data_IF_451689296007
#
_entry.id   IF_451689296007
#
_cell.length_a   1.000
_cell.length_b   1.000
_cell.length_c   1.000
_cell.angle_alpha   90.00
_cell.angle_beta   90.00
_cell.angle_gamma   90.00
#
_symmetry.space_group_name_H-M   'P 1'
#
loop_
_entity.id
_entity.type
_entity.pdbx_description
1 polymer ?
#
# COMPACT_ATOMS: atom_id res chain seq x y z
N UNK A 1 -14.40 4.98 -4.33
CA UNK A 1 -13.56 5.37 -3.13
C UNK A 1 -12.71 6.08 -3.80
N UNK A 2 -12.58 7.57 -4.16
CA UNK A 2 -12.03 8.42 -4.60
C UNK A 2 -10.86 8.84 -3.40
N UNK A 3 -9.74 10.00 -4.31
CA UNK A 3 -8.98 10.47 -3.30
C UNK A 3 -9.34 11.84 -2.50
N UNK A 4 -10.60 12.66 -3.38
CA UNK A 4 -11.58 13.60 -2.06
C UNK A 4 -11.87 13.13 -1.11
N UNK A 5 -11.82 11.57 -0.82
CA UNK A 5 -12.17 11.11 0.61
C UNK A 5 -11.50 10.96 1.46
N UNK A 6 -10.42 10.92 1.64
CA UNK A 6 -9.05 10.59 1.80
C UNK A 6 -8.56 11.25 3.03
N UNK A 7 -8.97 10.79 3.83
CA UNK A 7 -8.13 11.41 5.45
C UNK A 7 -6.37 11.17 5.30
N UNK A 8 -5.68 11.51 4.15
CA UNK A 8 -4.06 11.58 4.25
C UNK A 8 -3.20 11.72 5.19
N UNK A 9 -3.53 12.13 6.44
CA UNK A 9 -2.80 11.97 7.57
C UNK A 9 -2.88 10.55 8.16
N UNK A 10 -4.21 9.93 7.99
CA UNK A 10 -4.49 8.28 8.57
C UNK A 10 -3.90 7.75 7.27
N UNK A 11 -3.90 7.51 6.02
CA UNK A 11 -3.58 6.82 5.15
C UNK A 11 -1.26 7.19 4.86
N UNK A 12 -0.95 8.15 5.37
CA UNK A 12 0.17 8.70 5.52
C UNK A 12 0.73 7.17 6.83
N UNK A 13 0.21 7.61 8.07
CA UNK A 13 0.56 6.62 9.01
C UNK A 13 0.65 5.19 8.41
N UNK A 14 -0.77 4.81 7.74
CA UNK A 14 -0.67 3.12 7.00
C UNK A 14 0.56 3.00 6.01
N UNK A 15 0.57 4.30 5.26
CA UNK A 15 2.01 3.48 4.36
C UNK A 15 3.69 3.98 5.25
N UNK A 16 3.17 4.85 6.21
CA UNK A 16 4.43 4.13 7.11
C UNK A 16 4.75 3.64 7.91
N UNK A 17 3.59 3.00 8.33
CA UNK A 17 3.24 1.30 8.79
C UNK A 17 3.92 0.44 7.63
N UNK A 18 3.43 0.14 6.57
CA UNK A 18 3.98 -0.56 5.27
C UNK A 18 5.52 -0.15 5.18
N UNK A 19 5.92 0.96 4.90
CA UNK A 19 7.20 1.27 4.69
C UNK A 19 8.24 1.12 5.81
N UNK A 20 7.88 0.54 7.00
CA UNK A 20 8.64 0.20 8.32
C UNK A 20 8.55 -1.21 8.27
N UNK A 21 8.10 -1.96 7.45
CA UNK A 21 7.48 -3.30 7.63
C UNK A 21 8.13 -4.15 6.26
N UNK A 22 8.22 -2.98 5.42
CA UNK A 22 8.78 -3.52 4.12
C UNK A 22 9.52 -2.40 3.35
N UNK A 23 10.28 -1.97 3.21
CA UNK A 23 11.34 -1.51 2.73
C UNK A 23 10.66 -1.03 1.15
N UNK A 24 9.91 -0.25 0.28
CA UNK A 24 9.80 -0.13 -0.92
C UNK A 24 10.57 1.04 -1.45
N UNK A 25 11.39 1.25 -2.82
CA UNK A 25 11.90 2.00 -3.02
C UNK A 25 11.06 3.53 -3.27
N UNK A 26 11.83 4.97 -3.70
CA UNK A 26 11.11 5.57 -3.75
C UNK A 26 10.31 6.02 -5.11
N UNK A 27 10.55 5.11 -6.28
CA UNK A 27 9.94 4.89 -7.71
C UNK A 27 8.59 4.57 -7.31
N UNK A 28 7.83 3.29 -6.33
CA UNK A 28 7.02 2.89 -5.72
C UNK A 28 6.02 3.95 -5.46
N UNK A 29 6.42 4.73 -4.97
CA UNK A 29 5.63 6.33 -4.06
C UNK A 29 5.15 7.28 -5.95
N UNK A 30 5.42 7.24 -7.21
CA UNK A 30 5.00 7.70 -8.35
C UNK A 30 3.85 6.95 -8.73
N UNK A 31 3.54 5.84 -8.60
CA UNK A 31 2.40 5.15 -9.04
C UNK A 31 1.60 4.80 -7.74
N UNK A 32 1.80 4.78 -6.79
CA UNK A 32 1.47 4.68 -5.35
C UNK A 32 -0.37 5.14 -5.68
N UNK A 33 -1.29 4.30 -5.07
CA UNK A 33 -2.40 4.49 -5.48
C UNK A 33 -3.57 3.59 -4.44
N UNK A 34 -4.65 4.43 -4.24
CA UNK A 34 -5.86 3.04 -3.35
C UNK A 34 -5.82 1.99 -3.94
N UNK A 35 -6.10 1.97 -5.07
CA UNK A 35 -6.01 0.55 -6.06
C UNK A 35 -4.46 -0.25 -5.97
N UNK A 36 -3.50 0.19 -5.54
CA UNK A 36 -1.97 -0.88 -5.61
C UNK A 36 -2.21 -2.08 -4.94
N UNK A 37 -2.17 -2.81 -5.31
CA UNK A 37 -1.66 -4.33 -4.95
C UNK A 37 -0.96 -4.78 -4.18
N UNK A 38 -0.51 -4.44 -3.08
CA UNK A 38 0.24 -4.65 -1.75
C UNK A 38 1.49 -5.81 -2.30
N UNK A 39 0.63 -6.77 -2.93
CA UNK A 39 1.49 -8.00 -2.80
C UNK A 39 1.85 -7.87 -4.57
N UNK A 40 1.56 -7.96 -5.47
CA UNK A 40 1.68 -7.91 -6.62
C UNK A 40 2.85 -6.90 -7.14
N UNK A 41 2.51 -6.28 -6.95
CA UNK A 41 3.23 -4.29 -6.99
C UNK A 41 4.30 -4.04 -6.10
N UNK A 42 3.83 -4.28 -4.99
CA UNK A 42 5.18 -3.74 -4.12
C UNK A 42 5.83 -5.19 -4.16
N UNK A 43 5.58 -6.18 -4.12
CA UNK A 43 6.39 -7.72 -3.63
C UNK A 43 6.02 -7.72 -2.12
N UNK A 44 4.83 -7.56 -1.51
CA UNK A 44 5.08 -8.15 0.18
C UNK A 44 4.08 -9.39 0.05
N UNK A 45 5.14 -10.33 -0.06
CA UNK A 45 4.60 -11.71 0.12
C UNK A 45 5.30 -12.41 1.54
N UNK A 46 4.50 -13.75 1.70
CA UNK A 46 5.19 -14.39 2.44
C UNK A 46 5.41 -13.62 3.83
N UNK A 47 6.55 -13.78 4.52
CA UNK A 47 7.31 -13.47 6.02
C UNK A 47 6.97 -11.84 5.44
N UNK A 48 7.29 -10.91 4.81
CA UNK A 48 6.73 -9.77 5.04
C UNK A 48 5.23 -9.31 5.10
N UNK A 49 4.64 -10.19 4.18
CA UNK A 49 2.76 -10.21 4.63
C UNK A 49 2.32 -10.59 6.13
N UNK A 50 3.46 -11.53 7.07
CA UNK A 50 3.35 -12.04 8.22
C UNK A 50 3.77 -11.36 9.23
N UNK A 51 4.46 -10.48 8.99
CA UNK A 51 4.97 -8.74 10.07
C UNK A 51 3.89 -7.73 10.01
N UNK A 52 3.73 -7.51 8.12
CA UNK A 52 2.54 -6.37 8.06
C UNK A 52 1.37 -6.27 8.68
N UNK A 53 0.86 -7.60 8.43
CA UNK A 53 -0.82 -7.53 8.76
C UNK A 53 -1.41 -7.35 10.15
N UNK A 54 -0.59 -8.08 11.02
CA UNK A 54 -0.25 -8.29 12.48
C UNK A 54 -0.30 -6.91 13.09
N UNK A 55 0.99 -6.41 12.54
CA UNK A 55 1.57 -4.76 13.23
C UNK A 55 0.29 -3.92 12.20
N UNK A 56 -0.51 -4.18 11.53
CA UNK A 56 -1.26 -3.38 10.71
C UNK A 56 -2.52 -3.37 11.67
N UNK A 57 -3.08 -4.52 12.44
CA UNK A 57 -4.41 -4.40 13.02
C UNK A 57 -4.18 -4.16 14.33
N UNK A 58 -3.35 -4.86 15.18
CA UNK A 58 -2.55 -3.48 15.99
C UNK A 58 -2.50 -2.26 16.15
N UNK A 59 -1.57 -1.68 15.33
CA UNK A 59 -1.53 -0.17 15.36
C UNK A 59 -2.60 0.60 14.76
N UNK A 60 -3.68 -0.38 14.33
CA UNK A 60 -4.73 0.77 14.19
C UNK A 60 -6.12 0.53 14.61
N UNK A 61 -5.86 -0.54 15.63
CA UNK A 61 -6.93 -1.27 16.33
C UNK A 61 -7.90 -1.96 15.33
N UNK A 62 -7.73 -2.70 14.04
CA UNK A 62 -8.24 -3.30 13.55
C UNK A 62 -8.74 -4.36 14.08
N UNK A 63 -10.29 -4.79 14.26
CA UNK A 63 -10.77 -5.77 14.40
C UNK A 63 -10.75 -6.83 13.40
N UNK A 64 -10.02 -8.19 13.42
CA UNK A 64 -9.85 -9.35 12.20
C UNK A 64 -10.97 -9.74 11.91
N UNK A 65 -11.95 -9.81 12.37
CA UNK A 65 -13.14 -9.79 11.93
C UNK A 65 -13.66 -11.16 11.05
N UNK A 66 -13.47 -11.30 10.03
CA UNK A 66 -13.45 -12.35 9.23
C UNK A 66 -12.00 -12.42 8.16
N UNK A 67 -10.98 -11.81 8.50
CA UNK A 67 -9.76 -12.07 7.73
C UNK A 67 -8.88 -13.44 7.51
N UNK A 68 -8.55 -13.83 6.41
CA UNK A 68 -8.31 -14.66 6.26
C UNK A 68 -6.91 -14.71 4.91
N UNK A 69 -6.02 -14.53 5.90
CA UNK A 69 -4.68 -14.54 4.71
C UNK A 69 -4.49 -15.36 3.59
N UNK A 70 -5.03 -16.63 3.56
CA UNK A 70 -5.17 -17.23 2.49
C UNK A 70 -5.37 -16.98 1.06
N UNK A 71 -6.39 -15.71 1.17
CA UNK A 71 -7.21 -14.86 0.70
C UNK A 71 -6.22 -14.22 -0.34
N UNK A 72 -5.11 -13.71 0.53
CA UNK A 72 -4.74 -12.38 -0.23
C UNK A 72 -3.23 -12.34 -0.43
N UNK A 73 -2.65 -13.30 0.16
CA UNK A 73 -1.43 -14.04 0.23
C UNK A 73 -0.93 -15.68 0.29
N UNK A 74 -0.17 -15.73 -0.57
CA UNK A 74 0.45 -16.92 -1.28
C UNK A 74 1.46 -17.87 0.01
N UNK A 75 1.21 -18.51 0.91
CA UNK A 75 1.94 -18.99 1.82
C UNK A 75 3.39 -19.48 1.45
N UNK A 76 4.38 -18.73 2.02
CA UNK A 76 5.78 -19.54 1.92
C UNK A 76 5.86 -21.14 2.23
N UNK A 77 6.58 -21.94 1.86
CA UNK A 77 7.12 -23.21 2.29
C UNK A 77 6.63 -24.00 1.82
N UNK A 78 7.00 -24.92 1.07
CA UNK A 78 6.75 -26.60 0.92
C UNK A 78 5.02 -27.12 1.07
N UNK A 79 4.04 -27.10 0.33
CA UNK A 79 2.91 -27.99 0.20
C UNK A 79 3.22 -28.94 0.01
N UNK A 80 3.76 -30.10 0.25
CA UNK A 80 3.29 -31.28 0.21
C UNK A 80 2.25 -31.94 0.59
N UNK A 81 1.61 -31.58 1.68
CA UNK A 81 0.72 -32.06 2.58
C UNK A 81 -0.66 -31.07 2.15
N UNK A 82 -0.74 -29.87 1.61
CA UNK A 82 -1.90 -28.60 1.88
C UNK A 82 -2.50 -28.99 0.80
N UNK A 83 -2.52 -30.02 -0.26
CA UNK A 83 -3.28 -30.48 -1.37
C UNK A 83 -4.83 -30.60 -0.89
N UNK A 84 -5.53 -30.17 0.08
CA UNK A 84 -6.72 -30.80 1.00
C UNK A 84 -7.22 -29.61 1.38
N UNK A 85 -6.54 -28.01 1.11
CA UNK A 85 -7.04 -26.58 1.55
C UNK A 85 -7.38 -26.24 0.11
N UNK A 86 -8.35 -25.64 -0.16
CA UNK A 86 -9.06 -25.13 -1.48
C UNK A 86 -7.59 -24.63 -2.30
N UNK A 87 -6.71 -24.92 -3.28
CA UNK A 87 -5.80 -24.71 -4.06
C UNK A 87 -6.68 -23.34 -4.38
N UNK A 88 -7.86 -23.40 -5.07
CA UNK A 88 -8.41 -21.91 -5.96
C UNK A 88 -8.65 -20.91 -4.75
N UNK A 89 -8.77 -20.77 -3.55
CA UNK A 89 -8.59 -19.62 -2.31
C UNK A 89 -7.32 -18.86 -2.47
N UNK A 90 -6.02 -19.51 -2.51
CA UNK A 90 -5.02 -18.71 -2.77
C UNK A 90 -4.45 -17.43 -3.39
N UNK A 91 -4.02 -16.61 -2.68
CA UNK A 91 -3.30 -15.22 -3.51
C UNK A 91 -4.52 -14.50 -4.54
N UNK A 92 -5.71 -15.06 -4.64
CA UNK A 92 -6.70 -15.32 -5.79
C UNK A 92 -7.12 -12.85 -5.69
N UNK A 93 -7.00 -13.08 -4.15
CA UNK A 93 -7.35 -11.45 -4.33
C UNK A 93 -6.62 -10.47 -4.11
N UNK A 94 -6.58 -9.37 -5.20
CA UNK A 94 -5.66 -7.95 -4.58
C UNK A 94 -5.51 -7.86 -2.98
N UNK A 95 -4.72 -7.28 -2.45
CA UNK A 95 -4.68 -6.67 -1.11
C UNK A 95 -4.48 -5.16 -1.84
N UNK A 96 -5.19 -4.37 -1.65
CA UNK A 96 -5.11 -3.26 -2.35
C UNK A 96 -4.81 -2.11 -0.81
N UNK A 97 -3.57 -1.19 -1.38
CA UNK A 97 -3.51 -0.10 -0.41
C UNK A 97 -5.20 0.72 0.72
N UNK A 98 -6.16 0.73 -0.31
CA UNK A 98 -7.22 1.27 -0.09
C UNK A 98 -8.13 0.36 0.97
N UNK A 99 -7.73 -1.09 1.28
CA UNK A 99 -8.31 -2.06 1.86
C UNK A 99 -8.10 -1.60 3.21
N UNK A 100 -7.10 -1.40 3.26
CA UNK A 100 -6.30 -0.83 4.95
C UNK A 100 -6.66 0.09 5.25
N UNK A 101 -6.65 1.59 4.61
CA UNK A 101 -7.40 2.15 4.80
C UNK A 101 -9.09 2.30 5.16
N UNK A 102 -9.53 1.47 4.49
CA UNK A 102 -11.10 1.34 4.78
C UNK A 102 -11.14 0.87 6.08
N UNK A 103 -10.33 -0.18 6.16
CA UNK A 103 -10.05 -1.35 7.69
C UNK A 103 -10.02 -0.38 8.77
N UNK A 104 -8.93 0.51 8.57
CA UNK A 104 -8.23 1.78 9.35
C UNK A 104 -9.65 2.62 9.97
N UNK A 105 -10.01 2.88 9.03
CA UNK A 105 -11.53 3.80 9.48
C UNK A 105 -12.84 3.02 10.09
N UNK A 106 -13.00 1.79 9.65
CA UNK A 106 -13.97 0.95 9.89
C UNK A 106 -13.97 0.23 11.43
N UNK A 107 -12.24 0.07 11.80
CA UNK A 107 -12.05 -0.44 12.95
C UNK A 107 -12.28 -1.98 12.81
N UNK A 108 -12.23 -2.57 11.63
CA UNK A 108 -12.59 -4.03 11.00
C UNK A 108 -12.27 -4.42 10.01
N UNK A 109 -11.87 -5.55 9.93
CA UNK A 109 -11.79 -6.28 8.67
C UNK A 109 -12.87 -7.24 7.86
N UNK A 110 -13.74 -6.32 7.37
CA UNK A 110 -15.11 -6.70 6.50
C UNK A 110 -14.69 -7.32 4.95
N UNK A 111 -14.17 -8.20 4.39
CA UNK A 111 -13.64 -8.98 3.25
C UNK A 111 -14.97 -8.52 1.75
N UNK A 112 -16.09 -8.55 2.79
CA UNK A 112 -17.37 -8.53 1.95
C UNK A 112 -17.69 -7.00 1.47
N UNK A 113 -17.08 -6.03 2.71
CA UNK A 113 -17.27 -4.38 1.92
C UNK A 113 -16.18 -4.14 1.50
N UNK A 114 -14.87 -4.73 1.74
CA UNK A 114 -13.09 -4.38 1.32
C UNK A 114 -13.32 -4.56 0.03
N UNK A 115 -13.79 -6.02 -0.58
CA UNK A 115 -13.14 -6.19 -1.71
C UNK A 115 -14.12 -5.90 -3.23
N UNK A 116 -15.60 -5.24 -2.49
CA UNK A 116 -16.63 -4.46 -3.06
C UNK A 116 -16.48 -3.59 -3.97
N UNK A 117 -15.12 -2.30 -2.95
CA UNK A 117 -15.22 -1.24 -3.32
C UNK A 117 -14.14 -0.89 -4.56
N UNK A 118 -14.44 -0.49 -5.30
CA UNK A 118 -13.33 0.47 -6.53
C UNK A 118 -12.83 1.22 -5.81
N UNK A 119 -11.20 1.29 -5.82
CA UNK A 119 -10.24 1.80 -5.14
C UNK A 119 -10.11 2.50 -6.29
N UNK A 120 -9.43 4.38 -6.06
CA UNK A 120 -9.16 4.85 -7.19
C UNK A 120 -7.77 4.44 -7.58
N UNK A 121 -7.75 4.66 -8.85
CA UNK A 121 -5.92 4.54 -9.31
C UNK A 121 -5.26 5.55 -9.43
N UNK A 122 -5.80 6.99 -9.23
CA UNK A 122 -5.00 8.22 -9.32
C UNK A 122 -3.96 7.82 -8.26
N UNK A 123 -2.78 8.38 -8.48
CA UNK A 123 -1.72 8.60 -8.02
C UNK A 123 -1.81 9.92 -6.18
N UNK A 124 -1.58 8.97 -5.33
CA UNK A 124 -2.19 9.88 -4.36
C UNK A 124 -1.03 10.77 -3.90
N UNK A 125 0.61 10.48 -4.93
CA UNK A 125 1.71 11.70 -4.72
C UNK A 125 1.02 12.60 -6.25
N UNK A 126 1.08 13.76 -6.08
CA UNK A 126 1.77 14.32 -6.87
C UNK A 126 2.96 14.85 -7.32
N UNK A 127 3.83 14.65 -8.30
CA UNK A 127 5.11 15.26 -8.76
C UNK A 127 5.49 16.17 -8.88
N UNK A 128 5.22 17.07 -7.54
CA UNK A 128 5.65 18.60 -7.39
C UNK A 128 7.05 18.54 -7.62
N UNK A 129 7.60 18.64 -9.00
CA UNK A 129 8.99 19.11 -9.44
C UNK A 129 9.53 17.94 -9.82
N UNK A 130 10.87 18.08 -10.48
CA UNK A 130 11.47 16.90 -10.33
C UNK A 130 12.59 16.93 -9.18
N UNK A 131 12.68 15.69 -8.25
CA UNK A 131 13.41 15.78 -6.66
C UNK A 131 14.67 16.39 -7.31
N UNK A 132 15.31 17.27 -6.69
CA UNK A 132 16.61 17.30 -6.46
C UNK A 132 16.85 16.35 -5.30
N UNK A 133 17.69 16.09 -5.72
CA UNK A 133 18.60 14.68 -4.35
C UNK A 133 19.00 15.48 -3.59
N UNK A 134 18.77 15.37 -2.38
CA UNK A 134 20.22 15.75 -1.45
C UNK A 134 21.22 15.67 -1.98
N UNK A 135 21.78 16.99 -1.76
CA UNK A 135 23.35 17.21 -2.59
C UNK A 135 23.79 17.78 -3.88
N UNK A 136 22.36 18.34 -4.67
CA UNK A 136 22.39 18.99 -5.61
C UNK A 136 21.59 20.39 -6.06
N UNK A 137 22.04 21.43 -5.75
CA UNK A 137 21.42 22.89 -5.69
C UNK A 137 21.11 23.07 -7.57
N UNK A 138 19.88 23.66 -7.80
CA UNK A 138 19.73 23.95 -8.69
C UNK A 138 20.35 25.63 -9.06
N UNK A 139 20.97 25.05 -10.38
CA UNK A 139 21.77 26.45 -10.69
C UNK A 139 20.86 27.31 -11.64
N UNK A 140 20.68 28.31 -10.25
CA UNK A 140 19.94 29.83 -11.17
C UNK A 140 21.19 30.12 -11.69
N UNK A 141 20.70 30.36 -13.40
CA UNK A 141 21.56 31.04 -14.18
C UNK A 141 21.26 32.43 -13.64
N UNK A 142 22.03 33.78 -13.96
CA UNK A 142 21.83 34.81 -13.71
C UNK A 142 21.35 35.22 -15.06
N UNK A 143 20.30 35.80 -15.40
CA UNK A 143 19.50 36.60 -16.49
C UNK A 143 20.36 37.87 -16.15
N UNK A 144 21.71 38.06 -16.76
CA UNK A 144 22.27 39.19 -16.81
C UNK A 144 21.58 39.41 -18.70
N UNK A 145 20.96 40.19 -18.68
CA UNK A 145 20.83 41.64 -19.93
C UNK A 145 20.28 42.54 -19.55
N UNK A 146 21.46 43.50 -19.84
CA UNK A 146 21.28 44.69 -19.76
C UNK A 146 20.33 45.88 -20.41
N UNK A 147 19.80 46.38 -20.17
CA UNK A 147 18.88 47.86 -21.04
C UNK A 147 20.13 48.02 -22.03
N UNK A 148 19.25 48.39 -23.25
CA UNK A 148 19.05 49.76 -23.21
C UNK A 148 17.55 50.21 -22.76
#
# INVERSE_FOLDING_TARGET
>A
MDNDDVDYELLGKIIECVQETFEFGANAFKDLSLSTDLNRQLGIEGDDANELMPEFFQRFSVDLGNYDAYRYFVPEGYDLLSFRRGKDRRGKIPIQLGMLYLAAITKTWDPTLLEQVHYSNIPLYQRKADIPLTGYEMQHQPQNKDSP
#
